data_IF_497085456863
#
_entry.id   IF_497085456863
#
_cell.length_a   1.000
_cell.length_b   1.000
_cell.length_c   1.000
_cell.angle_alpha   90.00
_cell.angle_beta   90.00
_cell.angle_gamma   90.00
#
_symmetry.space_group_name_H-M   'P 1'
#
loop_
_entity.id
_entity.type
_entity.pdbx_description
1 polymer ?
#
# COMPACT_ATOMS: atom_id res chain seq x y z
N UNK A 1 -10.14 -7.46 29.01
CA UNK A 1 -10.56 -7.43 28.07
C UNK A 1 -10.77 -5.98 28.19
N UNK A 2 -10.86 -5.18 26.75
CA UNK A 2 -10.76 -4.24 27.30
C UNK A 2 -12.40 -3.81 26.58
N UNK A 3 -12.95 -2.52 27.53
CA UNK A 3 -14.05 -2.03 26.68
C UNK A 3 -14.35 -1.01 25.32
N UNK A 4 -13.40 -1.68 24.79
CA UNK A 4 -12.77 -0.91 23.43
C UNK A 4 -13.86 -1.22 21.98
N UNK A 5 -14.67 -0.87 21.91
CA UNK A 5 -15.25 -1.26 20.51
C UNK A 5 -14.99 -0.82 18.97
N UNK A 6 -14.09 -1.80 18.85
CA UNK A 6 -13.25 -1.34 17.33
C UNK A 6 -14.34 -1.38 16.06
N UNK A 7 -15.77 -1.49 16.42
CA UNK A 7 -16.96 -0.92 15.14
C UNK A 7 -17.41 0.47 15.47
N UNK A 8 -17.47 0.98 16.25
CA UNK A 8 -17.94 2.03 16.86
C UNK A 8 -16.69 3.22 17.21
N UNK A 9 -15.70 3.04 17.65
CA UNK A 9 -14.40 4.14 18.27
C UNK A 9 -13.46 4.31 17.53
N UNK A 10 -12.87 5.10 17.21
CA UNK A 10 -11.86 5.54 16.41
C UNK A 10 -10.65 4.49 15.87
N UNK A 11 -10.46 3.88 15.29
CA UNK A 11 -8.80 3.43 14.85
C UNK A 11 -8.23 3.86 13.38
N UNK A 12 -7.02 2.66 13.68
CA UNK A 12 -6.06 2.90 12.05
C UNK A 12 -6.66 1.22 11.85
N UNK A 13 -6.62 1.52 10.75
CA UNK A 13 -6.59 -0.12 9.76
C UNK A 13 -4.62 -0.12 9.44
N UNK A 14 -4.02 -1.11 9.43
CA UNK A 14 -2.94 -1.25 8.84
C UNK A 14 -3.02 -2.74 8.30
N UNK A 15 -2.53 -2.86 6.97
CA UNK A 15 -2.45 -3.93 5.94
C UNK A 15 -1.19 -4.17 5.31
N UNK A 16 -1.21 -5.01 5.25
CA UNK A 16 0.52 -6.10 4.78
C UNK A 16 -0.62 -7.71 3.94
N UNK A 17 0.33 -8.08 2.74
CA UNK A 17 -0.09 -9.05 1.88
C UNK A 17 0.44 -10.23 2.54
N UNK A 18 1.38 -10.40 3.43
CA UNK A 18 2.07 -11.53 3.35
C UNK A 18 2.32 -11.45 5.38
N UNK A 19 2.34 -12.74 5.71
CA UNK A 19 2.60 -12.91 7.32
C UNK A 19 4.03 -12.35 7.64
N UNK A 20 5.32 -12.22 6.68
CA UNK A 20 6.33 -11.34 6.47
C UNK A 20 6.23 -10.07 6.31
N UNK A 21 5.04 -9.33 6.19
CA UNK A 21 5.02 -8.23 6.45
C UNK A 21 3.91 -7.40 7.88
N UNK A 22 3.04 -8.69 8.16
CA UNK A 22 1.93 -8.59 9.27
C UNK A 22 2.13 -8.70 10.56
N UNK A 23 3.39 -9.91 10.62
CA UNK A 23 3.50 -11.03 11.90
C UNK A 23 4.02 -10.07 13.07
N UNK A 24 4.69 -9.75 12.79
CA UNK A 24 5.78 -8.42 13.99
C UNK A 24 4.88 -7.51 14.42
N UNK A 25 3.96 -6.75 13.37
CA UNK A 25 2.94 -6.11 13.97
C UNK A 25 1.93 -6.62 15.10
N UNK A 26 1.30 -8.15 14.39
CA UNK A 26 0.14 -8.63 15.02
C UNK A 26 0.99 -9.28 16.62
N UNK A 27 2.19 -9.83 16.69
CA UNK A 27 3.03 -9.75 17.65
C UNK A 27 2.96 -8.59 18.85
N UNK A 28 2.86 -8.03 18.65
CA UNK A 28 3.36 -6.75 19.11
C UNK A 28 1.77 -6.08 19.97
N UNK A 29 0.65 -6.56 19.26
CA UNK A 29 -1.04 -5.92 19.98
C UNK A 29 -0.90 -6.16 21.67
N UNK A 30 -1.40 -5.65 22.27
CA UNK A 30 -1.63 -5.07 23.55
C UNK A 30 -3.49 -6.01 23.48
N UNK A 31 -3.88 -6.84 24.42
CA UNK A 31 -5.42 -6.64 24.05
C UNK A 31 -6.04 -7.47 22.86
N UNK A 32 -5.07 -8.29 22.38
CA UNK A 32 -5.30 -8.94 20.88
C UNK A 32 -6.60 -9.86 20.92
N UNK A 33 -7.41 -9.60 19.64
CA UNK A 33 -8.48 -10.22 19.56
C UNK A 33 -8.30 -10.34 17.76
N UNK A 34 -9.08 -11.36 17.54
CA UNK A 34 -9.47 -11.74 16.05
C UNK A 34 -10.62 -11.66 15.89
N UNK A 35 -11.08 -11.07 14.73
CA UNK A 35 -12.31 -11.14 13.74
C UNK A 35 -12.39 -11.96 12.44
N UNK A 36 -12.95 -12.80 11.82
CA UNK A 36 -13.30 -13.29 10.78
C UNK A 36 -14.38 -12.60 10.33
N UNK A 37 -13.81 -12.39 8.95
CA UNK A 37 -14.78 -11.35 7.82
C UNK A 37 -14.47 -11.81 6.23
N UNK A 38 -15.36 -13.26 6.18
CA UNK A 38 -15.67 -13.87 4.91
C UNK A 38 -14.00 -14.88 5.28
N UNK A 39 -12.96 -14.84 4.82
CA UNK A 39 -11.82 -15.74 4.10
C UNK A 39 -10.82 -14.61 5.18
N UNK A 40 -10.74 -13.35 5.59
CA UNK A 40 -9.91 -12.56 6.06
C UNK A 40 -9.89 -12.70 7.46
N UNK A 41 -8.58 -12.12 7.92
CA UNK A 41 -8.56 -12.23 9.61
C UNK A 41 -8.14 -10.61 10.14
N UNK A 42 -9.06 -10.36 10.94
CA UNK A 42 -8.38 -8.86 11.19
C UNK A 42 -8.18 -8.81 12.86
N UNK A 43 -7.28 -8.50 13.36
CA UNK A 43 -6.17 -8.69 14.48
C UNK A 43 -6.42 -7.16 14.80
N UNK A 44 -7.47 -7.28 16.12
CA UNK A 44 -7.87 -5.95 16.65
C UNK A 44 -7.15 -5.65 17.99
N UNK A 45 -6.42 -4.54 18.44
CA UNK A 45 -5.79 -4.67 19.70
C UNK A 45 -5.52 -3.17 19.59
N UNK A 46 -4.26 -3.00 20.69
CA UNK A 46 -3.76 -1.27 20.69
C UNK A 46 -2.24 -1.83 19.96
N UNK A 47 -1.34 -0.62 19.83
CA UNK A 47 -0.29 -0.98 19.39
C UNK A 47 0.79 0.83 20.21
N UNK A 48 2.12 -0.06 20.35
CA UNK A 48 3.12 1.23 21.49
C UNK A 48 2.12 1.48 22.58
N UNK A 49 3.29 2.43 22.90
CA UNK A 49 3.24 3.18 24.15
C UNK A 49 2.32 4.32 24.53
N UNK A 50 1.78 4.72 23.20
CA UNK A 50 0.12 5.34 23.37
C UNK A 50 -1.16 4.64 23.37
N UNK A 51 -1.12 3.54 23.33
CA UNK A 51 -1.87 2.30 23.51
C UNK A 51 -2.92 3.00 21.94
N UNK A 52 -2.32 2.62 20.69
CA UNK A 52 -3.13 3.34 19.63
C UNK A 52 -4.16 2.40 19.33
N UNK A 53 -5.13 2.33 18.82
CA UNK A 53 -6.20 0.95 18.86
C UNK A 53 -5.83 1.25 17.41
N UNK A 54 -5.92 0.00 16.98
CA UNK A 54 -5.09 -0.85 15.32
C UNK A 54 -6.05 -2.00 15.04
N UNK A 55 -6.50 -2.27 13.87
CA UNK A 55 -6.90 -3.32 13.36
C UNK A 55 -5.81 -3.89 12.27
N UNK A 56 -5.17 -4.90 12.03
CA UNK A 56 -3.86 -5.70 11.67
C UNK A 56 -4.74 -6.27 10.77
N UNK A 57 -4.74 -6.19 9.21
CA UNK A 57 -5.08 -7.68 8.18
C UNK A 57 -4.10 -7.98 7.68
N UNK A 58 -4.14 -9.56 7.01
CA UNK A 58 -3.33 -9.77 5.85
C UNK A 58 -4.70 -10.20 4.70
N UNK A 59 -4.09 -8.89 4.17
CA UNK A 59 -4.97 -9.10 2.80
C UNK A 59 -4.87 -10.35 1.62
N UNK A 60 -3.73 -10.74 1.54
CA UNK A 60 -3.42 -11.77 0.60
C UNK A 60 -3.00 -11.16 -0.36
N UNK A 61 -1.98 -11.47 -1.61
CA UNK A 61 -1.60 -10.62 -2.06
C UNK A 61 -2.43 -10.58 -3.95
N UNK A 62 -2.01 -9.29 -3.98
CA UNK A 62 -2.86 -8.78 -5.39
C UNK A 62 -4.05 -7.82 -5.09
N UNK A 63 -4.44 -7.06 -6.17
CA UNK A 63 -5.44 -5.80 -6.36
C UNK A 63 -6.72 -6.51 -5.63
N UNK A 64 -7.31 -7.90 -6.44
CA UNK A 64 -8.42 -8.45 -5.80
C UNK A 64 -8.85 -8.94 -4.44
N UNK A 65 -7.57 -9.42 -3.72
CA UNK A 65 -7.55 -9.61 -2.39
C UNK A 65 -7.78 -7.88 -1.20
N UNK A 66 -6.86 -7.34 -1.89
CA UNK A 66 -6.68 -5.93 -0.82
C UNK A 66 -7.97 -5.42 -1.04
N UNK A 67 -8.61 -5.62 -2.67
CA UNK A 67 -9.63 -4.48 -2.32
C UNK A 67 -10.91 -5.20 -1.18
N UNK A 68 -10.72 -6.74 -1.58
CA UNK A 68 -12.18 -6.79 -0.79
C UNK A 68 -11.68 -6.98 0.87
N UNK A 69 -10.04 -7.57 1.40
CA UNK A 69 -9.95 -7.23 2.39
C UNK A 69 -10.71 -5.37 3.02
N UNK A 70 -10.47 -4.46 2.41
CA UNK A 70 -10.21 -3.03 2.38
C UNK A 70 -11.53 -2.73 2.78
N UNK A 71 -12.59 -3.30 1.77
CA UNK A 71 -13.62 -2.88 1.63
C UNK A 71 -14.54 -3.25 2.81
N UNK A 72 -14.02 -5.06 3.31
CA UNK A 72 -14.85 -5.29 4.79
C UNK A 72 -14.39 -4.62 5.40
N UNK A 73 -13.41 -4.35 5.92
CA UNK A 73 -12.54 -3.45 6.56
C UNK A 73 -13.18 -2.09 6.81
N UNK A 74 -13.76 -1.50 5.94
CA UNK A 74 -14.19 0.04 5.98
C UNK A 74 -15.81 -0.08 6.17
N UNK A 75 -16.77 -1.41 5.39
CA UNK A 75 -17.97 -1.56 6.34
C UNK A 75 -18.00 -2.30 7.51
N UNK A 76 -17.26 -2.88 8.20
CA UNK A 76 -17.37 -3.14 9.29
C UNK A 76 -16.78 -2.36 10.62
N UNK A 77 -15.35 -2.33 10.53
CA UNK A 77 -14.84 -1.18 11.61
C UNK A 77 -15.30 0.67 11.05
N UNK A 78 -14.88 0.75 9.59
CA UNK A 78 -15.02 1.99 9.77
C UNK A 78 -13.89 2.71 10.22
N UNK A 79 -12.49 2.60 10.11
CA UNK A 79 -10.83 2.76 10.49
C UNK A 79 -11.27 4.34 10.13
N UNK A 80 -10.69 5.05 10.99
CA UNK A 80 -10.33 6.97 10.01
C UNK A 80 -9.37 7.35 9.60
N UNK A 81 -7.87 6.02 9.40
CA UNK A 81 -7.34 6.07 8.70
C UNK A 81 -6.58 4.57 8.06
N UNK A 82 -5.64 4.69 7.02
CA UNK A 82 -5.37 3.05 6.35
C UNK A 82 -3.65 3.42 6.47
N UNK A 83 -3.23 2.44 6.55
CA UNK A 83 -1.68 2.27 6.18
C UNK A 83 -1.71 1.04 5.58
N UNK A 84 -1.38 0.83 4.06
CA UNK A 84 -1.06 -0.28 3.13
C UNK A 84 0.51 -0.35 2.98
N UNK A 85 1.02 -0.77 4.12
CA UNK A 85 2.29 -1.82 4.15
C UNK A 85 2.52 -3.10 3.79
N UNK A 86 4.29 -2.80 2.88
CA UNK A 86 4.89 -4.47 2.70
C UNK A 86 6.00 -4.21 1.96
N UNK A 87 6.66 -5.28 1.13
CA UNK A 87 7.59 -4.89 0.75
C UNK A 87 7.18 -4.62 -0.80
N UNK A 88 8.42 -4.54 -1.48
CA UNK A 88 8.02 -4.06 -3.08
C UNK A 88 9.40 -4.18 -3.88
N UNK A 89 9.05 -3.94 -4.79
CA UNK A 89 10.40 -4.18 -6.26
C UNK A 89 10.89 -2.59 -6.99
N UNK A 90 12.46 -2.64 -6.18
CA UNK A 90 12.82 -1.11 -6.62
C UNK A 90 12.77 -0.68 -7.89
N UNK A 91 12.05 0.60 -8.37
CA UNK A 91 12.45 0.87 -9.98
C UNK A 91 13.70 1.90 -10.16
N UNK A 92 13.49 3.05 -8.75
CA UNK A 92 14.75 4.20 -8.74
C UNK A 92 15.74 3.57 -7.92
N UNK A 93 17.25 4.21 -8.81
CA UNK A 93 18.78 4.18 -8.09
C UNK A 93 18.79 4.59 -7.18
N UNK A 94 18.13 5.79 -7.36
CA UNK A 94 18.57 6.24 -5.46
C UNK A 94 18.18 5.53 -4.03
N UNK A 95 17.46 4.51 -4.69
CA UNK A 95 16.74 3.70 -3.26
C UNK A 95 17.47 2.01 -3.50
N UNK A 96 17.93 1.54 -2.30
CA UNK A 96 18.58 0.32 -2.55
C UNK A 96 17.61 -0.40 -1.47
N UNK A 97 17.87 -1.97 -1.47
CA UNK A 97 17.00 -2.81 -0.57
C UNK A 97 17.49 -2.64 0.65
N UNK A 98 16.09 -2.97 1.69
CA UNK A 98 15.89 -2.17 2.73
C UNK A 98 15.61 -0.81 2.78
N UNK A 99 15.65 -0.04 1.99
CA UNK A 99 15.31 1.59 1.76
C UNK A 99 13.61 1.29 1.87
N UNK A 100 13.28 2.32 2.81
CA UNK A 100 11.67 3.02 2.96
C UNK A 100 11.21 3.67 1.85
N UNK A 101 10.72 3.44 1.12
CA UNK A 101 9.26 4.57 0.33
C UNK A 101 8.12 4.71 0.95
N UNK A 102 8.04 5.73 1.05
CA UNK A 102 6.76 7.04 1.54
C UNK A 102 6.10 7.26 0.23
N UNK A 103 4.97 6.75 0.29
CA UNK A 103 3.83 6.91 -0.73
C UNK A 103 3.38 8.31 -1.11
N UNK A 104 3.88 8.98 -1.95
CA UNK A 104 2.97 10.50 -2.30
C UNK A 104 1.73 10.11 -3.06
N UNK A 105 1.78 9.18 -4.06
CA UNK A 105 0.59 8.68 -4.51
C UNK A 105 0.85 7.24 -5.25
N UNK A 106 -0.43 6.88 -4.97
CA UNK A 106 -0.31 5.25 -6.11
C UNK A 106 -0.72 5.42 -7.35
N UNK A 107 0.26 4.75 -8.52
CA UNK A 107 -0.78 4.61 -10.02
C UNK A 107 -1.51 2.92 -9.93
N UNK A 108 -2.15 3.13 -10.23
CA UNK A 108 -2.69 1.71 -11.11
C UNK A 108 -2.38 0.98 -12.33
N UNK A 109 -1.43 0.40 -12.15
CA UNK A 109 -0.42 0.40 -13.54
C UNK A 109 -0.76 -0.66 -14.37
N UNK A 110 -1.82 -1.50 -14.33
CA UNK A 110 -2.96 -2.38 -14.60
C UNK A 110 -3.68 -1.11 -15.42
N UNK A 111 -3.97 -0.47 -14.77
CA UNK A 111 -5.06 0.16 -16.36
C UNK A 111 -4.52 1.12 -17.38
N UNK A 112 -4.59 0.48 -18.38
CA UNK A 112 -3.97 1.08 -19.36
C UNK A 112 -4.94 0.43 -20.67
N UNK A 113 -4.92 1.28 -22.20
CA UNK A 113 -5.25 1.25 -22.77
C UNK A 113 -4.23 1.08 -24.21
N UNK A 114 -4.49 0.44 -25.40
CA UNK A 114 -3.58 0.06 -26.33
C UNK A 114 -4.25 0.75 -27.60
N UNK A 115 -3.93 1.45 -27.95
CA UNK A 115 -3.85 1.43 -29.63
C UNK A 115 -4.29 0.65 -30.49
N UNK A 116 -5.38 0.63 -31.01
CA UNK A 116 -5.43 -0.15 -32.22
C UNK A 116 -4.46 -0.92 -33.26
N UNK A 117 -4.30 -1.74 -33.27
CA UNK A 117 -3.66 -2.41 -34.64
C UNK A 117 -3.78 -3.87 -35.10
N UNK A 118 -3.03 -4.00 -36.37
CA UNK A 118 -4.03 -4.29 -37.32
C UNK A 118 -3.17 -6.19 -36.81
N UNK A 119 -3.91 -7.27 -37.20
CA UNK A 119 -3.36 -8.67 -37.53
C UNK A 119 -2.38 -8.85 -37.58
N UNK A 120 -1.27 -9.26 -37.06
CA UNK A 120 0.25 -9.21 -38.05
C UNK A 120 1.18 -8.25 -37.91
N UNK A 121 0.45 -7.19 -37.32
CA UNK A 121 1.33 -6.35 -36.85
C UNK A 121 2.21 -6.18 -35.47
N UNK A 122 2.06 -7.11 -34.83
CA UNK A 122 2.67 -7.29 -33.53
C UNK A 122 1.85 -6.71 -32.65
N UNK A 123 2.68 -6.73 -30.92
CA UNK A 123 2.69 -6.08 -30.24
C UNK A 123 3.57 -5.35 -29.76
N UNK A 124 2.90 -4.22 -29.98
CA UNK A 124 3.66 -2.95 -28.75
C UNK A 124 3.85 -2.78 -27.59
N UNK A 125 4.62 -3.56 -26.64
CA UNK A 125 4.83 -3.03 -25.58
C UNK A 125 5.15 -1.66 -24.95
N UNK A 126 5.22 -0.98 -25.78
CA UNK A 126 5.31 0.40 -25.42
C UNK A 126 3.80 1.27 -25.54
N UNK A 127 2.93 1.03 -26.74
CA UNK A 127 2.06 1.67 -26.90
C UNK A 127 0.75 1.98 -26.24
N UNK A 128 0.90 1.72 -25.23
CA UNK A 128 -0.25 2.03 -24.06
C UNK A 128 -0.60 3.25 -23.48
N UNK A 129 -1.38 3.70 -23.10
CA UNK A 129 -1.40 4.99 -22.38
C UNK A 129 -2.48 4.47 -20.96
N UNK A 130 -2.31 5.80 -19.63
CA UNK A 130 -3.08 5.17 -18.83
C UNK A 130 -4.67 5.06 -18.80
N UNK A 131 -5.37 4.49 -18.73
CA UNK A 131 -6.73 4.34 -18.59
C UNK A 131 -7.41 5.22 -17.41
N UNK A 132 -8.02 6.22 -17.43
CA UNK A 132 -8.77 6.60 -16.42
C UNK A 132 -9.72 5.79 -15.83
N UNK A 133 -9.73 5.47 -14.73
CA UNK A 133 -10.39 4.83 -13.49
C UNK A 133 -11.81 5.68 -13.29
N UNK A 134 -13.06 5.01 -13.11
CA UNK A 134 -13.95 6.07 -12.52
C UNK A 134 -14.18 5.89 -11.06
N UNK A 135 -14.16 6.99 -10.01
CA UNK A 135 -13.59 6.47 -8.68
C UNK A 135 -15.10 7.26 -8.33
N UNK A 136 -15.76 6.83 -7.53
CA UNK A 136 -16.43 7.81 -6.31
C UNK A 136 -15.76 8.51 -5.15
N UNK A 137 -16.48 9.62 -4.85
CA UNK A 137 -15.68 10.59 -3.78
C UNK A 137 -16.67 10.49 -3.04
N UNK A 138 -16.76 10.51 -1.48
CA UNK A 138 -17.25 10.59 -0.63
C UNK A 138 -17.32 12.11 -0.38
N UNK A 139 -16.00 12.24 -0.46
CA UNK A 139 -16.11 14.07 0.25
C UNK A 139 -17.36 14.70 -0.67
N UNK A 140 -17.35 14.77 -2.03
CA UNK A 140 -18.00 15.41 -3.12
C UNK A 140 -19.31 15.22 -3.39
N UNK A 141 -19.49 13.81 -3.16
CA UNK A 141 -20.28 12.94 -3.44
C UNK A 141 -20.36 12.62 -5.13
N UNK A 142 -19.34 12.81 -5.90
CA UNK A 142 -19.66 12.94 -7.05
C UNK A 142 -18.65 11.81 -7.36
N UNK A 143 -18.26 11.72 -8.72
CA UNK A 143 -17.70 10.35 -9.79
C UNK A 143 -16.57 10.79 -9.94
N UNK A 144 -15.36 10.51 -10.65
CA UNK A 144 -14.48 11.23 -11.13
C UNK A 144 -13.57 10.35 -11.86
N UNK A 145 -13.25 10.62 -13.00
CA UNK A 145 -12.26 9.69 -13.67
C UNK A 145 -10.40 9.91 -13.34
N UNK A 146 -9.88 8.99 -12.81
CA UNK A 146 -8.55 9.55 -12.19
C UNK A 146 -7.55 7.87 -12.88
N UNK A 147 -6.13 8.76 -13.00
CA UNK A 147 -5.11 8.02 -13.28
C UNK A 147 -4.12 7.46 -11.86
N UNK A 148 -4.60 8.19 -11.13
CA UNK A 148 -3.56 8.15 -9.65
C UNK A 148 -4.27 8.18 -8.80
N UNK A 149 -4.27 7.79 -7.19
CA UNK A 149 -4.50 8.25 -6.11
C UNK A 149 -3.79 8.79 -5.20
N UNK A 150 -3.94 9.65 -4.51
CA UNK A 150 -3.09 10.62 -3.90
C UNK A 150 -2.53 9.98 -2.49
N UNK A 151 -1.60 9.98 -1.71
CA UNK A 151 -1.74 9.64 -0.30
C UNK A 151 -2.25 10.74 0.64
N UNK A 152 -2.12 10.80 2.10
CA UNK A 152 -2.99 12.03 2.47
C UNK A 152 -1.55 12.33 3.01
N UNK A 153 -1.71 13.69 2.75
CA UNK A 153 -0.33 14.68 3.34
C UNK A 153 0.12 14.75 4.82
N UNK A 154 -0.85 14.66 5.45
CA UNK A 154 -0.58 14.68 6.53
C UNK A 154 -0.04 13.62 7.34
N UNK A 155 -0.29 12.19 7.09
CA UNK A 155 0.17 11.04 7.57
C UNK A 155 1.81 10.72 6.65
N UNK A 156 1.93 11.57 5.29
CA UNK A 156 2.94 11.50 4.70
C UNK A 156 4.16 12.44 5.51
N UNK A 157 4.02 13.40 5.97
CA UNK A 157 4.26 14.45 6.60
C UNK A 157 4.90 13.79 8.25
N UNK A 158 3.87 12.89 8.45
CA UNK A 158 4.37 12.42 9.92
C UNK A 158 5.15 11.26 9.72
N UNK A 159 5.54 10.58 8.56
CA UNK A 159 6.31 9.71 8.58
C UNK A 159 7.47 10.23 8.04
N UNK A 160 7.85 11.31 7.37
CA UNK A 160 8.61 11.50 7.02
C UNK A 160 9.57 12.47 8.03
N UNK A 161 9.19 13.20 9.31
CA UNK A 161 9.28 13.92 10.46
C UNK A 161 9.74 12.72 11.12
N UNK A 162 9.94 11.61 11.23
CA UNK A 162 10.13 10.11 12.20
C UNK A 162 11.53 10.52 12.24
N UNK A 163 12.59 10.36 13.60
CA UNK A 163 13.54 10.12 13.67
C UNK A 163 13.97 8.59 13.54
N UNK A 164 13.71 7.84 12.60
CA UNK A 164 14.13 6.54 12.38
C UNK A 164 15.93 5.83 12.04
N UNK A 165 16.28 4.65 11.80
CA UNK A 165 17.45 4.60 11.85
C UNK A 165 17.44 4.20 10.45
N UNK A 166 16.25 4.21 9.47
CA UNK A 166 15.98 3.48 8.06
C UNK A 166 16.27 4.62 7.18
N UNK A 167 16.83 4.79 5.80
CA UNK A 167 16.58 5.59 5.12
C UNK A 167 15.52 5.57 4.62
N UNK A 168 14.84 6.77 4.45
CA UNK A 168 13.45 6.93 3.85
C UNK A 168 13.63 7.68 2.71
N UNK A 169 12.45 8.08 2.05
CA UNK A 169 12.15 9.13 1.32
C UNK A 169 11.05 9.04 0.32
N UNK A 170 10.45 9.59 0.06
CA UNK A 170 8.93 9.51 -1.09
C UNK A 170 9.35 9.42 -2.32
N UNK A 171 8.25 8.73 -2.71
CA UNK A 171 8.13 8.24 -4.07
C UNK A 171 6.96 8.23 -4.91
N UNK A 172 6.26 7.27 -5.88
CA UNK A 172 5.62 7.10 -6.57
C UNK A 172 5.40 5.95 -6.50
N UNK A 173 4.22 5.40 -6.00
CA UNK A 173 4.17 3.56 -5.76
C UNK A 173 3.54 2.98 -7.41
N UNK A 174 3.80 2.41 -8.13
CA UNK A 174 3.07 1.42 -9.12
C UNK A 174 2.54 0.32 -8.79
N UNK A 175 1.09 0.15 -9.02
CA UNK A 175 0.90 -0.75 -7.92
C UNK A 175 -0.04 -1.86 -9.38
N UNK A 176 0.35 -2.86 -9.17
CA UNK A 176 -0.46 -4.04 -10.64
C UNK A 176 -0.32 -5.54 -10.05
N UNK A 177 -0.67 -6.35 -10.72
CA UNK A 177 -0.90 -7.63 -10.22
C UNK A 177 0.60 -8.17 -11.38
N UNK A 178 1.31 -7.48 -11.10
CA UNK A 178 2.79 -7.87 -11.79
C UNK A 178 3.77 -8.07 -11.87
N UNK A 179 4.97 -8.41 -11.56
CA UNK A 179 6.52 -8.83 -11.22
C UNK A 179 7.21 -7.84 -12.33
N UNK A 180 7.64 -7.20 -12.16
CA UNK A 180 8.43 -7.07 -13.26
C UNK A 180 10.38 -6.99 -12.60
N UNK A 181 10.84 -7.79 -13.96
CA UNK A 181 12.09 -8.65 -13.69
C UNK A 181 13.38 -8.13 -15.06
N UNK A 182 12.17 -7.24 -15.74
CA UNK A 182 12.96 -6.92 -16.98
C UNK A 182 13.02 -5.20 -17.17
N UNK A 183 14.75 -4.85 -16.92
CA UNK A 183 15.04 -3.94 -16.87
C UNK A 183 14.38 -2.63 -18.15
N UNK A 184 13.94 -3.08 -19.48
CA UNK A 184 13.47 -2.26 -20.38
C UNK A 184 12.11 -1.79 -19.56
N UNK A 185 11.64 -3.00 -19.41
CA UNK A 185 9.48 -2.61 -18.66
C UNK A 185 9.85 -1.51 -17.69
N UNK A 186 11.06 -2.17 -16.57
CA UNK A 186 11.08 -1.30 -15.46
C UNK A 186 11.64 0.11 -16.11
N UNK A 187 12.17 0.31 -16.95
CA UNK A 187 12.98 1.96 -17.13
C UNK A 187 11.29 2.75 -18.27
N UNK A 188 10.30 1.66 -19.21
CA UNK A 188 9.30 2.23 -19.33
C UNK A 188 8.41 2.79 -18.42
N UNK A 189 8.69 1.92 -17.40
CA UNK A 189 7.25 2.37 -15.84
C UNK A 189 7.91 3.94 -15.26
N UNK A 190 8.92 4.22 -15.19
CA UNK A 190 9.85 5.35 -14.70
C UNK A 190 9.00 6.46 -15.66
N UNK A 191 9.69 6.05 -17.02
CA UNK A 191 9.62 7.02 -17.85
C UNK A 191 8.16 7.30 -17.81
N UNK A 192 6.91 6.37 -17.66
CA UNK A 192 5.49 6.96 -18.15
C UNK A 192 5.06 7.84 -16.75
N UNK A 193 5.02 6.75 -15.26
CA UNK A 193 4.38 7.04 -14.12
C UNK A 193 5.48 7.76 -13.42
N UNK A 194 7.06 7.79 -13.15
CA UNK A 194 8.36 7.63 -12.42
C UNK A 194 7.73 7.10 -10.99
N UNK A 195 7.56 6.16 -11.00
CA UNK A 195 7.31 5.04 -10.23
C UNK A 195 8.61 4.94 -9.60
N UNK A 196 8.96 4.58 -8.35
CA UNK A 196 9.85 4.57 -7.35
C UNK A 196 10.06 2.73 -6.98
N UNK A 197 9.19 2.28 -6.77
CA UNK A 197 8.47 0.99 -6.42
C UNK A 197 7.66 0.84 -6.93
N UNK A 198 7.53 -0.85 -6.80
CA UNK A 198 6.23 -1.31 -7.37
C UNK A 198 5.89 -2.55 -6.26
N UNK A 199 4.56 -2.80 -6.52
CA UNK A 199 3.83 -3.60 -5.55
C UNK A 199 2.53 -4.08 -6.11
N UNK A 200 1.93 -4.82 -5.27
CA UNK A 200 0.53 -5.73 -6.01
C UNK A 200 -1.00 -5.09 -5.20
N UNK A 201 -0.75 -4.44 -3.82
CA UNK A 201 -1.94 -3.87 -3.38
C UNK A 201 -2.20 -2.24 -3.37
N UNK A 202 -1.64 -1.38 -2.96
CA UNK A 202 -1.74 -0.35 -2.59
C UNK A 202 -2.45 0.19 -3.20
N UNK A 203 -2.85 0.67 -5.15
CA UNK A 203 -3.77 0.82 -5.80
C UNK A 203 -5.20 0.41 -5.33
N UNK A 204 -5.60 -0.76 -5.30
CA UNK A 204 -6.79 -1.04 -4.31
C UNK A 204 -7.11 -0.71 -3.16
N UNK A 205 -6.12 -0.90 -2.47
CA UNK A 205 -6.75 0.01 -0.71
C UNK A 205 -6.45 1.38 -1.37
N UNK A 206 -5.86 2.27 -1.74
CA UNK A 206 -6.31 3.80 -2.00
C UNK A 206 -7.25 3.82 -2.92
N UNK A 207 -7.37 3.24 -3.64
CA UNK A 207 -8.94 3.25 -4.13
C UNK A 207 -10.40 3.21 -3.86
N UNK A 208 -9.95 2.07 -2.47
CA UNK A 208 -11.16 2.23 -1.43
C UNK A 208 -11.50 3.00 -0.83
N UNK A 209 -10.29 3.54 -0.06
CA UNK A 209 -9.82 4.75 0.64
C UNK A 209 -10.41 6.27 0.24
N UNK A 210 -10.19 6.15 -1.18
CA UNK A 210 -11.32 7.56 -1.91
C UNK A 210 -12.26 7.54 -1.84
N UNK A 211 -13.12 6.28 -1.91
CA UNK A 211 -14.81 6.05 -2.47
C UNK A 211 -15.24 6.29 -1.23
N UNK A 212 -14.43 6.34 0.17
CA UNK A 212 -15.03 5.87 1.70
C UNK A 212 -14.68 8.05 2.36
N UNK A 213 -13.87 8.25 1.62
CA UNK A 213 -13.61 9.61 2.60
C UNK A 213 -12.33 9.54 3.65
N UNK A 214 -11.60 8.09 3.48
CA UNK A 214 -10.48 7.72 4.26
C UNK A 214 -9.16 7.71 4.10
N UNK A 215 -8.12 8.80 4.72
CA UNK A 215 -6.82 9.22 4.75
C UNK A 215 -6.17 8.13 4.69
N UNK A 216 -5.15 8.00 3.68
CA UNK A 216 -4.63 6.70 3.29
C UNK A 216 -3.42 6.93 2.84
N UNK A 217 -1.94 6.43 3.97
CA UNK A 217 -0.93 6.11 3.30
C UNK A 217 -0.49 4.84 2.94
N UNK A 218 0.50 4.59 1.75
CA UNK A 218 1.30 3.74 1.55
C UNK A 218 2.70 3.48 1.86
N UNK A 219 3.13 2.71 2.17
CA UNK A 219 4.57 2.52 2.75
C UNK A 219 5.17 1.01 2.24
N UNK A 220 6.39 1.58 1.36
CA UNK A 220 7.08 0.20 0.62
C UNK A 220 8.82 0.02 1.34
N UNK A 221 9.26 -1.08 1.95
CA UNK A 221 10.54 -1.45 2.15
C UNK A 221 10.94 -1.95 0.87
N UNK A 222 12.03 -1.86 0.19
CA UNK A 222 12.38 -2.44 -0.65
C UNK A 222 12.93 -3.91 -0.61
N UNK A 223 12.19 -5.00 -0.88
CA UNK A 223 12.67 -6.09 -0.93
C UNK A 223 13.73 -6.53 -1.86
N UNK A 224 14.10 -6.16 -3.27
CA UNK A 224 14.87 -6.42 -4.09
C UNK A 224 14.96 -4.98 -4.98
N UNK A 225 16.39 -4.67 -5.56
CA UNK A 225 16.52 -3.86 -6.70
C UNK A 225 16.96 -4.18 -7.65
N UNK A 226 16.41 -4.57 -9.39
CA UNK A 226 17.09 -5.12 -9.93
C UNK A 226 18.04 -4.10 -10.87
N UNK A 227 16.93 -3.17 -10.99
CA UNK A 227 18.19 -1.89 -11.72
C UNK A 227 19.70 -1.68 -11.15
N UNK A 228 19.66 -2.13 -9.49
CA UNK A 228 20.53 -1.84 -8.75
C UNK A 228 21.28 -3.00 -8.57
N UNK A 229 20.93 -4.42 -9.50
CA UNK A 229 21.83 -5.59 -8.81
C UNK A 229 21.23 -6.12 -8.16
N UNK A 230 20.39 -5.65 -7.00
CA UNK A 230 20.13 -6.36 -5.81
C UNK A 230 18.82 -7.23 -5.95
N UNK A 231 19.03 -8.51 -5.40
CA UNK A 231 18.37 -9.61 -5.53
C UNK A 231 17.42 -10.07 -3.80
N UNK A 232 16.04 -10.50 -4.60
CA UNK A 232 15.18 -10.31 -3.63
C UNK A 232 15.63 -11.31 -2.30
N UNK A 233 15.15 -10.23 -1.20
CA UNK A 233 15.11 -10.39 0.45
C UNK A 233 13.79 -10.29 0.97
N UNK A 234 12.66 -11.46 1.86
CA UNK A 234 11.59 -11.24 2.02
C UNK A 234 12.08 -10.81 3.58
N UNK A 235 12.78 -11.06 3.98
CA UNK A 235 13.40 -10.45 5.20
C UNK A 235 13.18 -8.92 6.34
N UNK A 236 13.37 -8.36 4.95
CA UNK A 236 13.52 -6.69 5.24
C UNK A 236 12.25 -6.53 5.58
N UNK A 237 10.74 -7.06 5.10
CA UNK A 237 9.67 -7.11 5.49
C UNK A 237 9.34 -6.78 7.08
N UNK A 238 10.16 -7.54 8.00
CA UNK A 238 9.96 -7.21 9.06
C UNK A 238 10.89 -5.77 9.74
N UNK A 239 11.61 -5.53 8.86
CA UNK A 239 11.80 -3.96 9.20
C UNK A 239 11.38 -2.65 8.35
N UNK A 240 10.51 -3.03 7.76
CA UNK A 240 8.87 -1.97 7.42
C UNK A 240 8.03 -2.05 8.27
N UNK A 241 7.86 -3.51 8.85
CA UNK A 241 6.66 -3.32 10.12
C UNK A 241 6.91 -2.85 11.24
N UNK A 242 8.66 -2.54 11.80
CA UNK A 242 9.35 -1.73 12.77
C UNK A 242 9.24 -0.58 12.53
N UNK A 243 9.26 -0.10 11.40
CA UNK A 243 9.04 1.17 10.93
C UNK A 243 7.35 1.77 10.97
N UNK A 244 6.72 0.99 10.08
CA UNK A 244 5.12 1.18 10.64
C UNK A 244 4.77 1.30 12.02
N UNK A 245 5.30 0.56 13.49
CA UNK A 245 5.28 0.50 14.51
C UNK A 245 6.22 2.05 15.10
N UNK A 246 7.00 2.47 14.75
CA UNK A 246 7.21 3.71 15.62
C UNK A 246 6.33 5.24 14.69
N UNK A 247 5.69 4.36 13.15
CA UNK A 247 4.64 5.93 12.37
C UNK A 247 3.63 5.75 13.59
N UNK A 248 3.04 4.45 13.97
CA UNK A 248 1.47 4.10 14.44
C UNK A 248 1.59 5.43 15.62
N UNK A 249 3.02 5.73 16.42
CA UNK A 249 2.64 6.33 17.73
C UNK A 249 2.44 8.21 17.04
N UNK A 250 2.79 8.37 16.44
CA UNK A 250 2.95 9.76 15.56
C UNK A 250 1.58 10.23 14.94
N UNK A 251 0.52 8.97 14.79
CA UNK A 251 -0.72 9.17 14.23
C UNK A 251 -1.91 8.57 14.97
#
# INVERSE_FOLDING_TARGET
MSDYDFTKQPSLLIQGAMDTETAHLIEHLEEHACIELGNWKFHTGFLGTGRKPVIISKTFQGIVNAAAATSLAMAYFKPQAVINQGIGGGHDKKFHRGDIVLGEKVIPMGAVAYAFSKEGAGIDAKGFSPLPVEVYFKETGKTKKVTEYPCDKRMLEAAEQMKTKYHTGRGVIGSGDEWNSQIDRIALLRERYHTAVEDMESAATAQICLSYGVPFLAVRILSNSIVNGEKFDEAVGIDGQKFVLELVEKL
#
